data_IF_342036144598
#
_entry.id   IF_342036144598
#
_cell.length_a   1.000
_cell.length_b   1.000
_cell.length_c   1.000
_cell.angle_alpha   90.00
_cell.angle_beta   90.00
_cell.angle_gamma   90.00
#
_symmetry.space_group_name_H-M   'P 1'
#
loop_
_entity.id
_entity.type
_entity.pdbx_description
1 polymer ?
#
# COMPACT_ATOMS: atom_id res chain seq x y z
N UNK A 1 -7.44 36.19 37.02
CA UNK A 1 -8.67 35.28 35.93
C UNK A 1 -8.05 34.35 35.99
N UNK A 2 -8.36 32.77 36.24
CA UNK A 2 -7.70 31.77 36.12
C UNK A 2 -7.94 31.30 34.69
N UNK A 3 -6.78 31.12 33.95
CA UNK A 3 -6.69 30.56 32.58
C UNK A 3 -7.28 29.09 32.39
N UNK A 4 -8.21 29.37 31.54
CA UNK A 4 -9.18 27.92 31.32
C UNK A 4 -8.47 27.58 29.82
N UNK A 5 -7.72 26.06 29.84
CA UNK A 5 -7.78 25.43 29.06
C UNK A 5 -9.04 25.06 27.85
N UNK A 6 -8.42 25.24 26.67
CA UNK A 6 -9.76 24.84 25.66
C UNK A 6 -9.80 23.52 25.15
N UNK A 7 -8.15 22.65 25.40
CA UNK A 7 -8.37 21.32 25.62
C UNK A 7 -8.23 20.74 27.09
N UNK A 8 -9.77 19.76 27.38
CA UNK A 8 -9.55 18.61 28.01
C UNK A 8 -8.61 17.91 28.67
N UNK A 9 -8.34 17.60 29.70
CA UNK A 9 -6.87 16.64 30.39
C UNK A 9 -6.60 15.76 29.36
N UNK A 10 -8.38 15.09 29.18
CA UNK A 10 -7.52 13.49 28.60
C UNK A 10 -7.03 14.09 26.80
N UNK A 11 -7.77 15.34 26.30
CA UNK A 11 -7.55 15.34 24.75
C UNK A 11 -5.68 15.97 24.74
N UNK A 12 -5.53 16.91 25.71
CA UNK A 12 -4.09 17.04 25.82
C UNK A 12 -2.72 16.16 26.11
N UNK A 13 -3.53 14.63 26.67
CA UNK A 13 -2.77 13.67 26.82
C UNK A 13 -3.05 12.66 25.86
N UNK A 14 -3.71 13.02 24.87
CA UNK A 14 -3.90 12.15 23.90
C UNK A 14 -2.80 12.69 22.91
N UNK A 15 -3.12 14.14 22.43
CA UNK A 15 -1.82 15.33 21.69
C UNK A 15 -0.31 15.37 21.89
N UNK A 16 -0.38 14.86 23.46
CA UNK A 16 1.00 14.29 23.92
C UNK A 16 1.38 13.36 23.19
N UNK A 17 0.66 12.44 23.40
CA UNK A 17 1.10 10.88 22.74
C UNK A 17 1.22 10.80 21.16
N UNK A 18 0.33 11.70 20.58
CA UNK A 18 0.27 11.79 19.12
C UNK A 18 1.76 12.51 18.78
N UNK A 19 2.31 13.72 19.58
CA UNK A 19 3.58 14.28 19.23
C UNK A 19 4.53 13.07 19.24
N UNK A 20 4.51 12.60 20.74
CA UNK A 20 5.53 11.59 20.49
C UNK A 20 5.72 10.54 19.61
N UNK A 21 4.56 10.07 19.12
CA UNK A 21 4.53 8.58 18.07
C UNK A 21 5.05 9.99 16.48
N UNK A 22 4.89 11.07 16.18
CA UNK A 22 5.56 11.65 14.95
C UNK A 22 6.78 11.49 15.30
N UNK A 23 7.39 11.84 16.44
CA UNK A 23 8.71 11.95 16.68
C UNK A 23 9.77 10.58 16.36
N UNK A 24 9.07 9.61 16.32
CA UNK A 24 10.21 7.85 16.16
C UNK A 24 9.06 7.86 14.31
N UNK A 25 7.99 8.15 13.67
CA UNK A 25 7.42 8.13 12.70
C UNK A 25 8.32 8.80 11.35
N UNK A 26 8.54 10.38 11.70
CA UNK A 26 9.12 11.27 10.92
C UNK A 26 10.02 10.20 9.80
N UNK A 27 11.44 9.89 10.95
CA UNK A 27 12.69 9.21 10.34
C UNK A 27 12.17 7.89 9.45
N UNK A 28 10.75 7.06 9.99
CA UNK A 28 10.55 6.20 8.87
C UNK A 28 9.35 6.75 7.48
N UNK A 29 9.02 7.99 7.75
CA UNK A 29 8.49 8.62 6.35
C UNK A 29 9.61 8.90 5.61
N UNK A 30 10.96 9.12 6.11
CA UNK A 30 11.63 9.64 5.22
C UNK A 30 11.96 8.47 4.68
N UNK A 31 12.29 7.18 5.31
CA UNK A 31 12.79 5.62 4.19
C UNK A 31 11.85 5.36 3.48
N UNK A 32 10.86 5.56 3.63
CA UNK A 32 9.41 5.84 2.36
C UNK A 32 9.51 6.08 1.74
N UNK A 33 10.29 7.47 1.85
CA UNK A 33 9.99 9.10 0.36
C UNK A 33 11.10 8.43 -0.05
N UNK A 34 12.27 7.74 0.23
CA UNK A 34 13.74 7.38 -0.44
C UNK A 34 13.00 6.36 -0.90
N UNK A 35 12.47 5.29 -0.28
CA UNK A 35 12.17 4.31 -0.72
C UNK A 35 13.41 3.18 -0.15
N UNK A 36 13.71 3.38 0.94
CA UNK A 36 14.85 2.64 1.79
C UNK A 36 13.96 1.20 2.68
N UNK A 37 12.47 1.61 2.80
CA UNK A 37 11.90 0.56 3.23
C UNK A 37 11.63 -0.47 2.16
N UNK A 38 11.62 -1.81 2.17
CA UNK A 38 11.57 -2.99 1.25
C UNK A 38 10.59 -3.66 1.75
N UNK A 39 9.40 -3.45 1.37
CA UNK A 39 7.76 -4.01 2.00
C UNK A 39 7.91 -5.12 0.81
N UNK A 40 7.98 -6.04 0.77
CA UNK A 40 7.73 -7.44 -0.13
C UNK A 40 8.75 -7.09 -1.26
N UNK A 41 9.01 -8.75 -1.20
CA UNK A 41 9.74 -9.96 -2.33
C UNK A 41 10.60 -8.48 -3.61
N UNK A 42 11.81 -8.35 -4.14
CA UNK A 42 12.23 -7.44 -4.90
C UNK A 42 11.77 -8.37 -5.91
N UNK A 43 11.15 -7.96 -7.67
CA UNK A 43 10.88 -8.51 -8.47
C UNK A 43 9.57 -9.09 -8.62
N UNK A 44 8.53 -7.93 -8.54
CA UNK A 44 7.05 -7.95 -9.36
C UNK A 44 7.06 -6.71 -10.38
N UNK A 45 7.95 -6.22 -11.52
CA UNK A 45 7.65 -5.89 -12.62
C UNK A 45 8.83 -5.77 -13.26
N UNK A 46 8.76 -6.42 -14.74
CA UNK A 46 9.40 -6.39 -15.66
C UNK A 46 8.59 -5.53 -17.12
N UNK A 47 7.70 -4.72 -16.46
CA UNK A 47 6.94 -4.31 -17.10
C UNK A 47 7.96 -2.50 -17.70
N UNK A 48 8.04 -2.23 -18.99
CA UNK A 48 8.76 -1.29 -19.06
C UNK A 48 7.56 -0.33 -19.19
N UNK A 49 7.34 0.12 -17.95
CA UNK A 49 6.50 2.20 -17.56
C UNK A 49 7.04 2.49 -18.79
N UNK A 50 6.70 3.41 -19.66
CA UNK A 50 7.26 4.49 -20.24
C UNK A 50 7.14 5.73 -19.53
N UNK A 51 6.98 5.85 -18.40
CA UNK A 51 7.00 6.63 -17.70
C UNK A 51 8.63 6.47 -16.45
N UNK A 52 9.61 7.34 -16.46
CA UNK A 52 10.43 6.98 -15.93
C UNK A 52 10.17 7.24 -14.74
N UNK A 53 10.04 6.14 -13.32
CA UNK A 53 9.56 5.85 -12.04
C UNK A 53 10.79 7.01 -11.25
N UNK A 54 9.96 7.83 -10.87
CA UNK A 54 11.11 8.52 -10.01
C UNK A 54 11.75 7.61 -8.37
N UNK A 55 12.68 8.20 -8.31
CA UNK A 55 13.50 7.62 -7.33
C UNK A 55 12.84 8.01 -5.71
N UNK A 56 12.10 8.34 -5.44
CA UNK A 56 10.68 8.46 -4.24
C UNK A 56 9.97 8.35 -4.31
N UNK A 57 9.00 8.33 -3.51
CA UNK A 57 7.24 7.93 -3.31
C UNK A 57 7.08 9.30 -3.34
N UNK A 58 5.97 9.83 -4.43
CA UNK A 58 5.76 10.90 -4.46
C UNK A 58 4.09 11.24 -3.43
N UNK A 59 3.76 10.20 -2.66
CA UNK A 59 2.38 10.50 -2.06
C UNK A 59 2.89 10.27 -0.58
N UNK A 60 4.35 9.59 -0.11
CA UNK A 60 4.72 9.91 0.92
C UNK A 60 5.74 11.24 1.08
N UNK A 61 5.66 11.59 -0.06
CA UNK A 61 6.48 13.17 0.08
C UNK A 61 5.08 14.02 0.09
N UNK A 62 4.31 14.43 -0.17
CA UNK A 62 3.11 15.00 -0.69
C UNK A 62 2.64 15.22 1.37
N UNK A 63 2.62 14.01 1.81
CA UNK A 63 2.05 14.15 3.32
C UNK A 63 3.50 13.93 4.22
N UNK A 64 4.89 14.29 3.52
CA UNK A 64 5.66 14.48 4.39
C UNK A 64 5.57 16.42 4.72
N UNK A 65 5.12 16.95 3.49
CA UNK A 65 5.00 18.22 3.39
C UNK A 65 3.93 18.87 4.23
N UNK A 66 2.57 17.92 3.93
CA UNK A 66 1.45 18.87 4.90
C UNK A 66 1.72 18.62 5.95
N UNK A 67 2.67 17.45 6.68
CA UNK A 67 3.11 17.27 8.10
C UNK A 67 3.96 18.32 8.46
N UNK A 68 4.75 18.76 7.52
CA UNK A 68 5.73 20.24 7.84
C UNK A 68 4.93 21.26 8.41
N UNK A 69 4.03 21.53 7.31
CA UNK A 69 2.88 22.78 7.25
C UNK A 69 2.08 22.77 8.20
N UNK A 70 1.12 21.56 8.67
CA UNK A 70 0.43 21.71 9.49
C UNK A 70 1.04 22.07 11.27
N UNK A 71 2.61 21.23 11.34
CA UNK A 71 3.49 21.72 12.71
C UNK A 71 3.60 23.11 12.63
N UNK A 72 4.16 23.46 11.88
CA UNK A 72 4.72 24.76 11.39
C UNK A 72 3.23 25.96 11.13
N UNK A 73 2.40 25.66 11.41
CA UNK A 73 1.31 26.53 10.99
C UNK A 73 0.96 26.60 13.07
N UNK A 74 0.73 25.78 13.18
CA UNK A 74 0.36 25.49 14.66
C UNK A 74 1.17 25.99 15.53
N UNK A 75 2.65 25.99 15.40
CA UNK A 75 3.86 27.02 15.77
C UNK A 75 3.73 27.97 15.82
N UNK A 76 3.63 28.92 14.65
CA UNK A 76 2.96 30.24 14.31
C UNK A 76 2.28 30.72 15.13
N UNK A 77 0.68 29.80 15.64
CA UNK A 77 -0.42 30.19 15.91
C UNK A 77 -0.57 30.20 17.72
N UNK A 78 0.86 29.19 17.99
CA UNK A 78 0.88 29.00 19.03
C UNK A 78 1.56 30.46 19.92
N UNK A 79 3.02 30.57 18.93
CA UNK A 79 3.67 31.37 19.21
C UNK A 79 2.90 32.73 19.36
N UNK A 80 1.76 33.28 18.46
CA UNK A 80 1.57 34.40 18.29
C UNK A 80 0.41 35.04 19.32
N UNK A 81 -0.33 33.41 19.81
CA UNK A 81 -1.46 34.07 20.98
C UNK A 81 -0.67 33.91 22.02
N UNK A 82 0.06 33.48 22.20
CA UNK A 82 0.80 33.31 23.43
C UNK A 82 1.98 33.98 24.01
N UNK A 83 2.57 34.71 22.74
CA UNK A 83 3.43 35.83 22.71
C UNK A 83 4.79 35.25 23.06
N UNK A 84 5.01 33.97 22.81
CA UNK A 84 6.33 33.53 23.12
C UNK A 84 7.17 33.84 21.62
N UNK A 85 8.95 33.44 21.85
CA UNK A 85 9.60 33.65 20.85
C UNK A 85 9.27 32.72 20.04
N UNK A 86 9.17 32.90 18.70
CA UNK A 86 9.52 31.86 18.08
C UNK A 86 10.55 31.10 17.76
N UNK A 87 10.82 29.56 17.47
CA UNK A 87 11.74 29.11 17.27
C UNK A 87 12.33 28.94 15.81
N UNK A 88 12.32 29.75 15.28
CA UNK A 88 12.65 29.49 13.65
C UNK A 88 11.86 28.34 12.35
N UNK A 89 12.92 28.56 11.51
CA UNK A 89 12.28 27.53 11.02
C UNK A 89 12.85 26.38 11.02
N UNK A 90 11.65 25.02 11.55
CA UNK A 90 12.37 23.82 12.44
C UNK A 90 12.06 22.88 11.31
N UNK A 91 12.60 21.65 11.65
CA UNK A 91 12.50 20.41 10.80
C UNK A 91 11.09 20.12 11.33
N UNK A 92 10.61 18.73 10.69
CA UNK A 92 9.20 18.22 10.98
C UNK A 92 9.02 17.54 12.46
N UNK A 93 10.56 16.59 12.74
CA UNK A 93 11.17 16.26 14.17
C UNK A 93 10.86 17.21 15.07
N UNK A 94 11.84 18.39 14.88
CA UNK A 94 11.99 19.47 15.95
C UNK A 94 10.93 20.43 16.18
N UNK A 95 10.07 20.63 15.29
CA UNK A 95 8.37 21.34 15.21
C UNK A 95 7.59 20.47 16.21
N UNK A 96 7.67 19.21 16.16
CA UNK A 96 6.97 17.94 16.45
C UNK A 96 6.99 18.35 18.01
N UNK A 97 8.56 17.69 18.75
CA UNK A 97 9.55 17.87 19.72
C UNK A 97 8.98 19.61 20.16
N UNK A 98 9.25 20.61 20.08
CA UNK A 98 8.88 21.82 20.43
C UNK A 98 7.34 21.91 20.56
N UNK A 99 6.63 21.59 19.66
CA UNK A 99 5.17 20.90 20.66
C UNK A 99 4.77 20.68 21.49
N UNK A 100 5.15 19.60 21.48
CA UNK A 100 5.37 18.75 22.98
C UNK A 100 5.61 19.26 24.28
N UNK A 101 6.70 19.82 23.82
CA UNK A 101 7.18 20.65 25.15
C UNK A 101 6.50 22.13 25.35
N UNK A 102 5.67 22.59 24.57
CA UNK A 102 4.43 23.95 24.93
C UNK A 102 2.80 23.27 24.71
N UNK A 103 3.00 22.16 24.79
CA UNK A 103 1.26 21.77 25.05
C UNK A 103 0.69 22.32 25.70
N UNK A 104 0.66 22.78 27.18
CA UNK A 104 0.20 24.01 27.79
C UNK A 104 -0.38 24.96 27.45
N UNK A 105 0.70 25.78 26.84
CA UNK A 105 0.56 26.74 25.67
C UNK A 105 -0.35 27.06 24.45
N UNK A 106 -0.24 25.80 23.49
CA UNK A 106 -0.93 24.95 22.76
C UNK A 106 -2.48 24.87 23.45
N UNK A 107 -2.53 24.30 24.08
CA UNK A 107 -3.93 24.32 24.79
C UNK A 107 -4.62 25.26 25.44
N UNK A 108 -3.79 26.64 25.90
CA UNK A 108 -4.74 27.90 26.09
C UNK A 108 -5.04 28.65 25.04
N UNK A 109 -4.72 28.14 23.58
CA UNK A 109 -5.32 28.96 22.47
C UNK A 109 -6.75 28.54 21.95
N UNK A 110 -7.19 29.41 21.48
CA UNK A 110 -8.96 29.11 21.45
C UNK A 110 -8.90 28.27 20.36
N UNK A 111 -7.75 28.33 19.28
CA UNK A 111 -8.05 26.68 18.05
C UNK A 111 -7.71 25.56 18.55
N UNK A 112 -7.19 25.86 19.62
CA UNK A 112 -6.61 24.37 20.52
C UNK A 112 -6.68 22.96 20.13
N UNK A 113 -8.67 23.10 20.02
CA UNK A 113 -9.34 21.99 19.10
C UNK A 113 -8.78 21.53 17.76
N UNK A 114 -8.89 22.44 17.28
CA UNK A 114 -8.92 22.35 15.90
C UNK A 114 -7.01 21.93 15.25
N UNK A 115 -6.06 22.41 16.86
CA UNK A 115 -5.23 21.97 16.54
C UNK A 115 -5.01 20.47 16.39
N UNK A 116 -5.56 20.11 17.71
CA UNK A 116 -6.06 18.46 17.84
C UNK A 116 -6.12 17.79 16.62
N UNK A 117 -7.47 18.61 16.08
CA UNK A 117 -7.53 17.55 15.05
C UNK A 117 -6.54 17.46 13.85
N UNK A 118 -6.17 18.42 13.27
CA UNK A 118 -4.99 18.20 12.29
C UNK A 118 -4.16 17.99 12.58
N UNK A 119 -3.39 18.06 13.63
CA UNK A 119 -2.32 17.26 14.04
C UNK A 119 -2.77 15.24 14.41
N UNK A 120 -3.78 15.04 14.75
CA UNK A 120 -4.20 14.01 14.76
C UNK A 120 -4.51 13.57 13.34
N UNK A 121 -5.01 13.89 12.01
CA UNK A 121 -5.58 13.57 10.77
C UNK A 121 -4.04 13.25 10.07
N UNK A 122 -2.66 14.15 10.42
CA UNK A 122 -1.96 14.00 9.82
C UNK A 122 -1.06 12.70 10.32
N UNK A 123 -1.09 12.90 11.09
CA UNK A 123 -0.26 11.48 11.87
C UNK A 123 -1.26 10.26 11.47
N UNK A 124 -2.66 10.21 11.44
CA UNK A 124 -2.63 8.74 10.78
C UNK A 124 -2.56 8.88 9.08
N UNK A 125 -2.35 9.45 8.60
CA UNK A 125 -2.20 9.50 7.01
C UNK A 125 -0.62 9.23 7.13
N UNK A 126 0.33 9.73 7.81
CA UNK A 126 1.39 9.14 7.65
C UNK A 126 1.64 7.19 8.58
N UNK A 127 0.65 7.24 9.74
CA UNK A 127 1.35 6.19 9.57
C UNK A 127 0.13 5.46 8.63
N UNK A 128 -0.38 5.43 7.91
CA UNK A 128 -0.68 5.00 7.00
C UNK A 128 -0.04 4.30 5.87
N UNK A 129 0.87 5.24 5.33
CA UNK A 129 1.72 5.14 4.54
C UNK A 129 3.30 4.46 5.27
N UNK A 130 3.47 4.52 6.26
CA UNK A 130 4.57 3.73 6.61
C UNK A 130 4.12 2.39 7.41
N UNK A 131 3.08 1.94 7.38
CA UNK A 131 2.02 0.88 7.89
C UNK A 131 1.07 0.59 6.76
N UNK A 132 2.14 0.43 5.02
CA UNK A 132 1.57 0.36 4.29
C UNK A 132 1.50 -1.33 4.17
N UNK A 133 0.08 -1.62 4.21
CA UNK A 133 -0.35 -2.98 4.04
C UNK A 133 -0.18 -3.53 2.52
N UNK A 134 0.23 -4.98 2.20
CA UNK A 134 0.69 -5.63 1.66
C UNK A 134 -0.44 -5.28 0.58
N UNK A 135 -0.22 -5.31 -0.90
CA UNK A 135 -1.34 -4.80 -2.05
C UNK A 135 -2.00 -6.74 -2.10
N UNK A 136 -3.85 -6.08 -2.26
CA UNK A 136 -4.03 -7.35 -2.62
C UNK A 136 -3.19 -8.45 -3.94
N UNK A 137 -3.61 -9.57 -3.67
CA UNK A 137 -2.77 -10.40 -4.66
C UNK A 137 -4.49 -11.46 -5.71
N UNK A 138 -3.79 -11.38 -6.99
CA UNK A 138 -4.94 -11.70 -7.80
C UNK A 138 -4.88 -13.30 -7.07
N UNK A 139 -6.47 -13.90 -6.62
CA UNK A 139 -6.61 -15.43 -6.36
C UNK A 139 -7.46 -16.10 -7.49
N UNK A 140 -7.83 -15.56 -8.50
CA UNK A 140 -8.39 -16.72 -9.53
C UNK A 140 -9.66 -16.00 -10.42
N UNK A 141 -10.44 -16.44 -11.29
CA UNK A 141 -11.53 -15.97 -12.14
C UNK A 141 -12.52 -15.48 -10.95
N UNK A 142 -13.48 -14.72 -11.46
CA UNK A 142 -14.65 -14.48 -10.49
C UNK A 142 -15.85 -16.03 -11.07
N UNK A 143 -16.75 -16.66 -9.52
CA UNK A 143 -17.02 -17.76 -10.03
C UNK A 143 -18.91 -17.17 -10.33
N UNK A 144 -18.74 -15.82 -10.39
CA UNK A 144 -20.04 -15.66 -10.67
C UNK A 144 -20.78 -15.74 -12.26
N UNK A 145 -22.01 -16.59 -11.92
CA UNK A 145 -22.78 -17.42 -13.53
C UNK A 145 -23.43 -16.02 -13.98
N UNK A 146 -23.37 -15.16 -13.60
CA UNK A 146 -24.18 -14.00 -14.44
C UNK A 146 -23.43 -13.22 -16.10
N UNK A 147 -24.38 -13.43 -16.91
CA UNK A 147 -23.45 -14.00 -18.22
C UNK A 147 -23.15 -12.29 -18.93
N UNK A 148 -24.11 -11.32 -17.76
CA UNK A 148 -24.33 -9.79 -18.47
C UNK A 148 -23.01 -9.10 -17.98
N UNK A 149 -22.06 -9.61 -16.88
CA UNK A 149 -21.02 -9.29 -16.28
C UNK A 149 -19.41 -9.87 -16.39
N UNK A 150 -18.39 -9.04 -17.18
CA UNK A 150 -17.73 -9.41 -16.97
C UNK A 150 -16.66 -9.09 -16.08
N UNK A 151 -16.42 -9.82 -15.01
CA UNK A 151 -15.24 -9.49 -14.32
C UNK A 151 -14.00 -10.09 -14.67
N UNK A 152 -13.16 -8.64 -14.24
CA UNK A 152 -11.80 -8.92 -14.57
C UNK A 152 -11.20 -9.72 -13.46
N UNK A 153 -11.58 -10.16 -12.58
CA UNK A 153 -11.27 -11.34 -11.72
C UNK A 153 -10.94 -11.09 -9.91
N UNK A 154 -10.68 -11.70 -9.01
CA UNK A 154 -10.92 -11.31 -7.78
C UNK A 154 -9.74 -11.65 -7.17
N UNK A 155 -9.41 -10.37 -6.33
CA UNK A 155 -8.49 -9.76 -5.67
C UNK A 155 -8.43 -9.90 -4.38
N UNK A 156 -7.84 -10.27 -3.55
CA UNK A 156 -8.19 -10.11 -1.89
C UNK A 156 -6.37 -10.52 -1.55
N UNK A 157 -6.07 -9.69 0.03
CA UNK A 157 -5.13 -9.85 0.59
C UNK A 157 -4.98 -10.84 0.99
N UNK A 158 -3.57 -11.22 1.35
CA UNK A 158 -3.08 -12.55 2.12
C UNK A 158 -3.78 -12.35 3.42
N UNK A 159 -4.20 -14.39 3.99
CA UNK A 159 -4.61 -14.47 5.02
C UNK A 159 -6.44 -14.32 4.93
N UNK A 160 -7.05 -13.85 4.26
CA UNK A 160 -9.04 -14.08 3.82
C UNK A 160 -8.65 -15.32 3.38
N UNK A 161 -10.04 -15.83 4.08
CA UNK A 161 -10.91 -16.58 3.78
C UNK A 161 -12.21 -16.59 2.96
N UNK A 162 -12.88 -15.63 3.14
CA UNK A 162 -14.21 -15.30 1.94
C UNK A 162 -13.36 -13.17 1.76
N UNK A 163 -14.52 -13.20 0.23
CA UNK A 163 -14.10 -12.16 -0.20
C UNK A 163 -15.10 -11.36 -0.75
N UNK A 164 -15.93 -10.48 -1.39
CA UNK A 164 -16.53 -9.81 -2.39
C UNK A 164 -15.78 -9.29 -4.07
N UNK A 165 -16.63 -10.36 -4.86
CA UNK A 165 -15.79 -9.71 -6.06
C UNK A 165 -16.37 -8.09 -6.39
N UNK A 166 -15.45 -6.98 -6.62
CA UNK A 166 -15.66 -5.89 -6.37
C UNK A 166 -16.03 -5.77 -7.76
N UNK A 167 -16.66 -6.04 -8.93
CA UNK A 167 -17.29 -6.09 -10.24
C UNK A 167 -18.96 -6.46 -9.70
N UNK A 168 -19.11 -7.79 -9.55
CA UNK A 168 -20.63 -8.47 -9.80
C UNK A 168 -20.90 -8.60 -8.16
N UNK A 169 -20.27 -8.51 -7.06
CA UNK A 169 -20.76 -8.36 -5.75
C UNK A 169 -20.55 -10.08 -5.01
N UNK A 170 -20.25 -10.85 -6.32
CA UNK A 170 -20.45 -11.86 -5.60
C UNK A 170 -19.67 -12.37 -4.01
N UNK A 171 -20.51 -13.12 -3.01
CA UNK A 171 -19.61 -13.16 -2.19
C UNK A 171 -18.69 -14.63 -2.67
N UNK A 172 -17.22 -14.69 -2.20
CA UNK A 172 -16.30 -16.07 -2.97
C UNK A 172 -15.16 -16.40 -1.48
N UNK A 173 -15.66 -17.63 -1.62
CA UNK A 173 -15.19 -18.30 -0.33
C UNK A 173 -13.62 -18.69 -1.48
N UNK A 174 -12.45 -18.07 -0.74
CA UNK A 174 -11.10 -18.31 -1.21
C UNK A 174 -10.20 -19.53 -1.44
N UNK A 175 -10.80 -20.35 -0.27
CA UNK A 175 -10.37 -21.81 -0.52
C UNK A 175 -10.89 -22.45 -1.71
N UNK A 176 -11.98 -22.31 -1.84
CA UNK A 176 -12.64 -23.28 -3.04
C UNK A 176 -12.38 -22.56 -4.05
N UNK A 177 -12.71 -21.06 -4.09
CA UNK A 177 -11.63 -20.99 -5.63
C UNK A 177 -10.54 -21.39 -5.81
N UNK A 178 -9.31 -21.60 -5.32
CA UNK A 178 -8.58 -22.20 -5.43
C UNK A 178 -8.53 -23.17 -5.92
N UNK A 179 -9.00 -24.21 -5.16
CA UNK A 179 -8.94 -25.65 -5.66
C UNK A 179 -10.16 -25.80 -6.85
N UNK A 180 -11.13 -24.93 -7.10
CA UNK A 180 -11.66 -25.35 -8.23
C UNK A 180 -10.97 -24.31 -9.47
N UNK A 181 -10.09 -23.26 -9.25
CA UNK A 181 -9.08 -22.68 -10.14
C UNK A 181 -7.72 -23.73 -10.47
N UNK A 182 -7.49 -24.53 -9.84
CA UNK A 182 -6.73 -25.58 -9.88
C UNK A 182 -6.95 -26.86 -10.66
N UNK A 183 -8.23 -27.10 -10.58
CA UNK A 183 -9.24 -28.72 -11.19
C UNK A 183 -8.95 -28.23 -12.22
N UNK A 184 -9.91 -26.60 -12.74
CA UNK A 184 -10.19 -26.21 -14.26
C UNK A 184 -8.39 -26.29 -14.76
N UNK A 185 -7.73 -25.86 -13.99
CA UNK A 185 -6.49 -25.15 -14.79
C UNK A 185 -5.65 -26.47 -15.56
N UNK A 186 -5.86 -27.79 -14.67
CA UNK A 186 -4.78 -29.26 -15.16
C UNK A 186 -5.47 -29.41 -16.29
N UNK A 187 -6.75 -29.53 -17.15
CA UNK A 187 -7.57 -30.47 -17.75
C UNK A 187 -7.94 -29.50 -18.92
N UNK A 188 -7.27 -28.34 -19.30
CA UNK A 188 -7.81 -27.30 -20.01
C UNK A 188 -6.31 -27.00 -20.98
N UNK A 189 -6.82 -26.65 -22.69
CA UNK A 189 -5.98 -26.24 -23.10
C UNK A 189 -6.28 -24.49 -23.53
N UNK A 190 -5.15 -24.17 -23.22
CA UNK A 190 -4.93 -22.54 -23.04
C UNK A 190 -4.54 -21.80 -24.29
N UNK A 191 -5.30 -20.59 -24.52
CA UNK A 191 -4.04 -19.61 -25.19
C UNK A 191 -2.88 -19.24 -24.86
N UNK A 192 -1.93 -18.58 -25.45
CA UNK A 192 -1.22 -17.61 -24.78
C UNK A 192 -1.10 -16.87 -23.72
N UNK A 193 -2.15 -16.10 -23.92
CA UNK A 193 -2.41 -14.91 -22.86
C UNK A 193 -3.43 -15.53 -21.63
N UNK A 194 -4.12 -16.69 -21.62
CA UNK A 194 -4.83 -17.71 -20.90
C UNK A 194 -3.39 -18.59 -19.97
N UNK A 195 -2.75 -19.23 -21.11
CA UNK A 195 -1.23 -19.75 -19.92
C UNK A 195 -0.50 -18.86 -19.30
N UNK A 196 -0.05 -17.89 -19.62
CA UNK A 196 0.22 -16.29 -18.77
C UNK A 196 -0.09 -16.36 -17.98
N UNK A 197 -1.59 -16.46 -17.54
CA UNK A 197 -2.44 -15.66 -16.21
C UNK A 197 -2.28 -17.37 -15.33
N UNK A 198 -2.35 -18.12 -15.86
CA UNK A 198 -2.80 -19.26 -15.48
C UNK A 198 -1.55 -19.91 -14.81
N UNK A 199 -0.39 -19.91 -15.25
CA UNK A 199 1.13 -20.05 -14.84
C UNK A 199 1.33 -19.25 -13.42
N UNK A 200 0.79 -17.53 -14.03
CA UNK A 200 1.20 -16.95 -12.66
C UNK A 200 0.61 -16.72 -11.42
N UNK A 201 -0.50 -17.62 -11.68
CA UNK A 201 -1.74 -17.83 -10.72
C UNK A 201 -1.53 -18.76 -9.54
N UNK A 202 -1.16 -19.93 -10.67
CA UNK A 202 0.25 -20.97 -10.22
C UNK A 202 1.09 -21.39 -9.18
N UNK A 203 2.17 -20.44 -10.19
CA UNK A 203 3.54 -20.99 -9.50
C UNK A 203 3.59 -19.36 -8.81
N UNK A 204 2.19 -18.38 -8.48
CA UNK A 204 2.86 -16.89 -7.95
C UNK A 204 3.58 -16.26 -8.39
N UNK A 205 4.42 -16.37 -9.47
CA UNK A 205 5.23 -15.36 -10.32
C UNK A 205 4.87 -14.99 -11.31
N UNK A 206 5.13 -13.49 -11.55
CA UNK A 206 4.66 -12.78 -12.74
C UNK A 206 5.96 -13.40 -14.04
N UNK A 207 5.04 -14.48 -15.14
CA UNK A 207 5.44 -14.62 -15.95
C UNK A 207 4.91 -14.21 -17.21
N UNK A 208 6.41 -13.37 -18.16
CA UNK A 208 6.78 -12.53 -18.76
C UNK A 208 6.46 -13.23 -20.15
N UNK A 209 5.55 -12.54 -21.22
CA UNK A 209 5.10 -12.81 -22.04
C UNK A 209 5.99 -13.49 -22.96
N UNK A 210 7.64 -12.90 -23.23
CA UNK A 210 8.40 -13.18 -23.81
C UNK A 210 9.21 -15.13 -23.52
N UNK A 211 8.67 -14.89 -22.14
CA UNK A 211 8.95 -16.19 -21.72
C UNK A 211 8.15 -17.69 -22.66
N UNK A 212 7.20 -17.13 -22.71
CA UNK A 212 5.92 -18.03 -23.25
C UNK A 212 6.43 -18.38 -24.95
N UNK A 213 6.24 -17.05 -25.93
CA UNK A 213 6.66 -17.14 -27.22
C UNK A 213 8.34 -17.53 -27.54
N UNK A 214 9.49 -17.50 -26.49
CA UNK A 214 10.73 -17.97 -26.49
C UNK A 214 10.68 -19.40 -26.59
N UNK A 215 9.52 -20.13 -25.58
CA UNK A 215 9.35 -21.58 -25.32
C UNK A 215 8.81 -22.27 -26.59
N UNK A 216 7.64 -21.66 -27.09
CA UNK A 216 7.26 -21.48 -28.76
C UNK A 216 8.13 -21.33 -29.62
N UNK A 217 8.60 -20.27 -30.22
CA UNK A 217 9.68 -20.15 -31.18
C UNK A 217 10.85 -21.13 -30.93
N UNK A 218 11.40 -21.51 -29.83
CA UNK A 218 12.34 -23.04 -29.91
C UNK A 218 11.73 -24.45 -29.55
N UNK A 219 10.53 -24.31 -29.86
CA UNK A 219 10.10 -25.54 -29.98
C UNK A 219 10.02 -26.52 -28.64
N UNK A 220 10.00 -25.47 -27.50
CA UNK A 220 9.84 -26.36 -25.96
C UNK A 220 8.43 -26.60 -25.76
N UNK A 221 7.53 -25.63 -26.40
CA UNK A 221 5.96 -25.81 -26.17
C UNK A 221 5.27 -26.41 -26.94
N UNK A 222 4.57 -27.42 -27.00
CA UNK A 222 3.87 -27.69 -28.21
C UNK A 222 2.42 -27.04 -28.51
N UNK A 223 2.06 -27.02 -29.53
CA UNK A 223 0.85 -26.25 -30.18
C UNK A 223 0.16 -27.90 -30.38
N UNK A 224 -1.08 -27.61 -29.12
CA UNK A 224 -2.00 -28.69 -29.98
C UNK A 224 -3.28 -27.68 -30.20
N UNK A 225 -3.60 -27.63 -31.78
CA UNK A 225 -4.00 -26.80 -32.23
C UNK A 225 -4.75 -25.14 -31.66
N UNK A 226 -3.31 -24.37 -31.73
CA UNK A 226 -2.78 -23.18 -31.43
C UNK A 226 -3.05 -23.32 -30.07
N UNK A 227 -3.12 -24.12 -29.11
CA UNK A 227 -3.39 -23.77 -27.57
C UNK A 227 -2.17 -24.69 -27.34
N UNK A 228 -2.33 -24.68 -25.96
CA UNK A 228 -0.80 -24.95 -25.05
C UNK A 228 -1.40 -25.51 -23.72
N UNK A 229 -0.82 -26.66 -23.25
CA UNK A 229 -1.22 -27.48 -22.49
C UNK A 229 -0.37 -27.00 -20.73
N UNK A 230 -1.16 -26.61 -19.79
CA UNK A 230 -0.10 -26.02 -18.23
C UNK A 230 0.63 -26.23 -18.21
N UNK A 231 0.24 -27.57 -17.83
CA UNK A 231 1.64 -29.17 -17.21
C UNK A 231 2.59 -28.97 -17.81
N UNK A 232 2.97 -29.45 -19.22
CA UNK A 232 4.65 -28.57 -19.95
C UNK A 232 4.75 -27.36 -19.57
N UNK A 233 3.64 -26.46 -19.50
CA UNK A 233 5.04 -25.26 -19.36
C UNK A 233 5.10 -24.91 -17.78
N UNK A 234 4.42 -25.57 -16.92
CA UNK A 234 4.89 -26.11 -15.53
C UNK A 234 6.24 -26.84 -15.54
N UNK A 235 6.74 -27.75 -16.28
CA UNK A 235 7.63 -28.37 -16.27
C UNK A 235 8.88 -27.53 -16.67
N UNK A 236 8.58 -26.75 -17.88
CA UNK A 236 9.69 -25.76 -17.85
C UNK A 236 10.17 -24.91 -17.43
N UNK A 237 9.05 -24.62 -16.08
CA UNK A 237 9.73 -23.83 -15.39
C UNK A 237 10.31 -24.09 -14.62
N UNK A 238 10.34 -25.38 -13.56
CA UNK A 238 10.52 -25.94 -13.23
C UNK A 238 12.14 -26.41 -13.53
N UNK A 239 12.62 -26.98 -14.82
CA UNK A 239 13.68 -27.16 -15.00
C UNK A 239 14.91 -25.95 -15.25
N UNK A 240 14.23 -24.36 -15.02
CA UNK A 240 14.25 -23.26 -15.11
C UNK A 240 15.38 -23.36 -13.69
N UNK A 241 14.69 -23.73 -12.61
CA UNK A 241 15.22 -23.32 -10.81
C UNK A 241 16.11 -24.46 -10.32
N UNK A 242 16.52 -25.55 -11.17
CA UNK A 242 17.51 -26.58 -10.67
C UNK A 242 18.57 -26.52 -11.46
N UNK A 243 19.05 -25.19 -12.27
CA UNK A 243 20.26 -25.08 -12.90
C UNK A 243 20.74 -24.07 -12.40
#
# INVERSE_FOLDING_TARGET
MSETFYLDPHTRQLLTGTLRDLTWMIPELDNVITRQTQYGDQYRDGGRTTDTMVPFDPVASDIAYDLHGTLTAWIDETTTQRQLPHPGHQRSQQATIWLALHINDLALCDTAEQAFDEIRDVTHRVAQVIDTKEPPEFIGPCQSTNPDTTCPGVYCRRGRNTTTCGTCGTTIDIHTLRETTAAVLADRLYDKRELRTALTVITRQPIARSTIDTWISRGRLESHSGRYRLDEALELLGTRHTA
#
